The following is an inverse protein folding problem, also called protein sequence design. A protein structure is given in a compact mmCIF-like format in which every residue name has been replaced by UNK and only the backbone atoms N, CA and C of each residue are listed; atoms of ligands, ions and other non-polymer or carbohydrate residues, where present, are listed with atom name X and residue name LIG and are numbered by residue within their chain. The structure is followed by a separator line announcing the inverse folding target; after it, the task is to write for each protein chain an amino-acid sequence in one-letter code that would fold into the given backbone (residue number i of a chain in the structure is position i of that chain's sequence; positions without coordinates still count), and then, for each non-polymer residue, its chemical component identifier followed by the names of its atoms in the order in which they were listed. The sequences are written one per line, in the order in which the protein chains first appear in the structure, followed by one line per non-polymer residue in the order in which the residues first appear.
data_IF_779850752237
#
_entry.id   IF_779850752237
#
_cell.length_a   1.000
_cell.length_b   1.000
_cell.length_c   1.000
_cell.angle_alpha   90.00
_cell.angle_beta   90.00
_cell.angle_gamma   90.00
#
_symmetry.space_group_name_H-M   'P 1'
#
loop_
_entity.id
_entity.type
_entity.pdbx_description
1 polymer ?
#
# COMPACT_ATOMS: atom_id res chain seq x y z
N UNK A 1 64.18 -61.24 -3.85
CA UNK A 1 63.04 -60.17 -4.25
C UNK A 1 62.45 -60.89 -5.74
N UNK A 2 61.59 -61.56 -5.25
CA UNK A 2 60.11 -62.43 -5.69
C UNK A 2 59.41 -61.42 -6.78
N UNK A 3 59.88 -61.07 -8.43
CA UNK A 3 58.87 -60.44 -9.11
C UNK A 3 57.52 -61.23 -9.39
N UNK A 4 56.52 -60.32 -8.51
CA UNK A 4 54.72 -60.94 -9.03
C UNK A 4 54.68 -60.47 -10.38
N UNK A 5 54.07 -61.84 -11.09
CA UNK A 5 53.73 -61.57 -12.40
C UNK A 5 52.74 -60.89 -12.02
N UNK A 6 52.51 -59.94 -13.28
CA UNK A 6 51.23 -58.74 -13.44
C UNK A 6 49.90 -60.11 -14.11
N UNK A 7 48.86 -59.98 -13.86
CA UNK A 7 47.94 -61.07 -14.18
C UNK A 7 47.31 -59.92 -15.52
N UNK A 8 47.13 -61.01 -16.48
CA UNK A 8 46.79 -60.19 -17.96
C UNK A 8 45.61 -60.21 -17.82
N UNK A 9 45.13 -58.80 -18.20
CA UNK A 9 43.34 -58.94 -18.12
C UNK A 9 43.19 -59.92 -19.02
N UNK A 10 41.83 -60.72 -18.58
CA UNK A 10 41.20 -61.90 -19.56
C UNK A 10 40.61 -61.00 -20.62
N UNK A 11 40.11 -61.41 -21.68
CA UNK A 11 39.14 -60.64 -23.02
C UNK A 11 37.94 -61.11 -22.14
N UNK A 12 37.35 -62.13 -21.50
CA UNK A 12 35.97 -62.04 -20.96
C UNK A 12 35.73 -61.09 -19.54
N UNK A 13 36.75 -60.23 -19.28
CA UNK A 13 36.62 -59.16 -18.35
C UNK A 13 36.90 -57.44 -18.84
N UNK A 14 36.70 -57.97 -20.55
CA UNK A 14 35.70 -56.58 -20.83
C UNK A 14 34.65 -56.32 -20.74
N UNK A 15 34.31 -54.69 -20.51
CA UNK A 15 32.76 -54.49 -20.28
C UNK A 15 32.68 -54.35 -21.49
N UNK A 16 30.98 -55.16 -21.07
CA UNK A 16 29.73 -55.59 -22.56
C UNK A 16 29.91 -53.83 -23.69
N UNK A 17 30.08 -54.26 -24.37
CA UNK A 17 29.95 -53.15 -25.38
C UNK A 17 28.69 -52.44 -25.37
N UNK A 18 28.87 -50.67 -25.24
CA UNK A 18 27.69 -49.86 -24.92
C UNK A 18 27.23 -49.53 -26.30
N UNK A 19 25.53 -49.99 -26.21
CA UNK A 19 25.30 -50.37 -27.78
C UNK A 19 24.69 -48.36 -27.30
N UNK A 20 24.60 -48.00 -28.34
CA UNK A 20 24.50 -46.52 -28.47
C UNK A 20 22.93 -46.65 -28.55
N UNK A 21 22.04 -45.85 -28.12
CA UNK A 21 20.83 -45.31 -27.96
C UNK A 21 19.68 -45.48 -29.24
N UNK A 22 19.21 -46.13 -29.40
CA UNK A 22 18.09 -46.14 -30.81
C UNK A 22 17.73 -44.52 -30.62
N UNK A 23 17.35 -44.62 -32.22
CA UNK A 23 17.19 -43.57 -32.52
C UNK A 23 15.25 -43.42 -31.92
N UNK A 24 14.82 -44.68 -31.96
CA UNK A 24 13.46 -44.14 -31.00
C UNK A 24 13.13 -43.95 -30.07
N UNK A 25 14.74 -44.13 -29.05
CA UNK A 25 15.21 -43.72 -27.44
C UNK A 25 15.18 -42.28 -27.39
N UNK A 26 15.91 -41.77 -28.43
CA UNK A 26 16.67 -40.77 -28.26
C UNK A 26 15.07 -39.74 -28.84
N UNK A 27 14.32 -39.79 -29.76
CA UNK A 27 13.04 -39.29 -30.32
C UNK A 27 11.85 -39.20 -28.59
N UNK A 28 12.08 -40.68 -28.17
CA UNK A 28 11.38 -40.61 -26.80
C UNK A 28 11.55 -39.37 -26.06
N UNK A 29 13.03 -39.47 -25.51
CA UNK A 29 13.34 -38.89 -24.53
C UNK A 29 13.47 -37.31 -24.55
N UNK A 30 12.87 -36.57 -25.41
CA UNK A 30 12.95 -35.27 -25.90
C UNK A 30 11.29 -34.87 -26.34
N UNK A 31 10.58 -36.16 -26.78
CA UNK A 31 9.28 -35.91 -27.29
C UNK A 31 8.33 -36.04 -26.01
N UNK A 32 8.35 -36.91 -25.06
CA UNK A 32 7.65 -36.52 -24.38
C UNK A 32 7.71 -35.56 -23.33
N UNK A 33 8.92 -35.36 -23.18
CA UNK A 33 9.30 -33.89 -22.11
C UNK A 33 8.51 -32.61 -22.88
N UNK A 34 8.82 -32.55 -24.16
CA UNK A 34 7.99 -31.64 -25.09
C UNK A 34 6.88 -31.24 -24.99
N UNK A 35 5.84 -32.63 -24.85
CA UNK A 35 4.52 -32.76 -24.88
C UNK A 35 4.09 -32.19 -23.62
N UNK A 36 4.32 -32.32 -22.49
CA UNK A 36 4.87 -32.40 -20.96
C UNK A 36 4.18 -30.83 -20.95
N UNK A 37 5.36 -30.07 -21.36
CA UNK A 37 5.71 -28.56 -21.67
C UNK A 37 4.30 -28.17 -22.12
N UNK A 38 4.06 -28.18 -23.30
CA UNK A 38 3.15 -28.32 -24.22
C UNK A 38 1.78 -28.05 -23.89
N UNK A 39 1.40 -29.23 -23.28
CA UNK A 39 -0.02 -29.14 -22.02
C UNK A 39 0.40 -28.42 -20.97
N UNK A 40 1.43 -28.22 -20.65
CA UNK A 40 1.84 -26.81 -19.39
C UNK A 40 1.30 -25.65 -19.63
N UNK A 41 2.22 -25.17 -20.80
CA UNK A 41 2.05 -24.07 -21.43
C UNK A 41 0.53 -23.59 -21.91
N UNK A 42 -0.35 -24.92 -23.15
CA UNK A 42 -1.66 -24.73 -23.03
C UNK A 42 -2.16 -24.42 -22.07
N UNK A 43 -2.45 -25.23 -21.07
CA UNK A 43 -3.43 -24.94 -19.68
C UNK A 43 -2.91 -23.36 -19.17
N UNK A 44 -1.63 -23.25 -18.80
CA UNK A 44 -1.52 -21.56 -18.36
C UNK A 44 -2.16 -20.81 -19.11
N UNK A 45 -1.95 -20.96 -20.76
CA UNK A 45 -2.28 -20.46 -21.97
C UNK A 45 -4.10 -20.06 -21.50
N UNK A 46 -4.36 -21.08 -21.33
CA UNK A 46 -6.14 -21.19 -21.08
C UNK A 46 -6.35 -20.38 -20.07
N UNK A 47 -5.42 -20.83 -18.92
CA UNK A 47 -6.18 -19.92 -17.66
C UNK A 47 -5.91 -18.70 -17.86
N UNK A 48 -4.97 -18.09 -18.44
CA UNK A 48 -4.37 -16.83 -18.65
C UNK A 48 -5.38 -16.08 -19.57
N UNK A 49 -5.85 -16.93 -20.41
CA UNK A 49 -7.33 -16.25 -21.46
C UNK A 49 -8.50 -16.38 -20.75
N UNK A 50 -9.00 -17.09 -19.99
CA UNK A 50 -9.72 -17.24 -19.04
C UNK A 50 -9.94 -16.39 -17.79
N UNK A 51 -9.01 -15.92 -16.87
CA UNK A 51 -8.85 -14.62 -16.34
C UNK A 51 -9.21 -13.60 -16.74
N UNK A 52 -8.64 -13.07 -18.46
CA UNK A 52 -9.05 -12.19 -18.91
C UNK A 52 -10.42 -12.14 -19.29
N UNK A 53 -10.88 -12.71 -19.99
CA UNK A 53 -12.56 -13.19 -20.15
C UNK A 53 -13.79 -12.71 -18.92
N UNK A 54 -13.14 -12.57 -17.64
CA UNK A 54 -13.91 -12.67 -16.81
C UNK A 54 -13.96 -11.00 -16.57
N UNK A 55 -13.45 -10.21 -17.02
CA UNK A 55 -13.14 -8.56 -16.86
C UNK A 55 -13.52 -7.72 -17.67
N UNK A 56 -14.71 -8.10 -17.87
CA UNK A 56 -15.95 -6.92 -18.72
C UNK A 56 -16.40 -5.74 -17.36
N UNK A 57 -15.46 -4.42 -17.57
CA UNK A 57 -16.00 -3.15 -16.47
C UNK A 57 -17.22 -3.24 -17.15
N UNK A 58 -18.02 -2.98 -18.54
CA UNK A 58 -19.14 -3.07 -18.55
C UNK A 58 -20.69 -4.10 -18.07
N UNK A 59 -19.76 -5.23 -17.94
CA UNK A 59 -20.67 -5.95 -17.46
C UNK A 59 -21.01 -6.03 -16.16
N UNK A 60 -19.96 -5.44 -15.03
CA UNK A 60 -19.62 -5.07 -13.89
C UNK A 60 -20.51 -3.78 -13.55
N UNK A 61 -20.81 -2.83 -14.51
CA UNK A 61 -21.41 -1.56 -14.46
C UNK A 61 -23.01 -2.12 -14.90
N UNK A 62 -23.49 -3.32 -15.80
CA UNK A 62 -24.50 -3.76 -15.54
C UNK A 62 -24.89 -4.40 -14.56
N UNK A 63 -24.33 -5.68 -13.90
CA UNK A 63 -24.60 -5.68 -12.85
C UNK A 63 -25.02 -5.16 -11.48
N UNK A 64 -24.13 -3.82 -11.24
CA UNK A 64 -24.42 -2.37 -10.48
C UNK A 64 -25.67 -2.15 -10.53
N UNK A 65 -26.23 -2.02 -11.77
CA UNK A 65 -27.53 -1.09 -12.00
C UNK A 65 -28.61 -1.89 -11.57
N UNK A 66 -28.58 -3.54 -11.33
CA UNK A 66 -29.47 -4.78 -11.22
C UNK A 66 -29.71 -4.23 -9.85
N UNK A 67 -31.09 -4.35 -9.54
CA UNK A 67 -31.23 -4.57 -8.25
C UNK A 67 -31.41 -5.65 -7.31
N UNK A 68 -29.83 -6.56 -7.33
CA UNK A 68 -30.49 -7.98 -6.68
C UNK A 68 -28.92 -7.79 -5.40
N UNK A 69 -29.63 -8.29 -4.93
CA UNK A 69 -28.59 -9.01 -3.36
C UNK A 69 -27.08 -9.13 -4.26
N UNK A 70 -26.10 -8.78 -3.26
CA UNK A 70 -24.88 -8.88 -3.58
C UNK A 70 -24.08 -8.29 -4.78
N UNK A 71 -24.47 -7.45 -5.39
CA UNK A 71 -24.18 -6.66 -6.23
C UNK A 71 -22.99 -5.71 -5.74
N UNK A 72 -22.64 -5.32 -4.18
CA UNK A 72 -21.76 -5.02 -4.02
C UNK A 72 -20.26 -5.64 -4.10
N UNK A 73 -20.58 -7.05 -4.51
CA UNK A 73 -19.68 -7.98 -4.63
C UNK A 73 -18.73 -7.63 -6.08
N UNK A 74 -19.52 -7.24 -7.29
CA UNK A 74 -19.87 -6.33 -8.26
C UNK A 74 -18.60 -5.27 -8.43
N UNK A 75 -18.72 -4.00 -7.22
CA UNK A 75 -17.75 -3.11 -7.07
C UNK A 75 -16.54 -3.49 -6.64
N UNK A 76 -16.38 -4.72 -5.35
CA UNK A 76 -15.36 -5.23 -4.90
C UNK A 76 -14.38 -6.03 -6.07
N UNK A 77 -15.25 -6.71 -6.87
CA UNK A 77 -14.21 -7.25 -8.10
C UNK A 77 -13.75 -6.12 -9.18
N UNK A 78 -14.59 -5.16 -9.03
CA UNK A 78 -14.15 -4.14 -10.02
C UNK A 78 -13.00 -2.90 -9.30
N UNK A 79 -13.08 -2.41 -8.42
CA UNK A 79 -11.78 -2.12 -7.35
C UNK A 79 -10.84 -3.00 -7.26
N UNK A 80 -10.76 -4.36 -7.21
CA UNK A 80 -9.53 -5.19 -7.83
C UNK A 80 -8.96 -5.02 -9.06
N UNK A 81 -10.07 -5.67 -10.25
CA UNK A 81 -9.60 -5.17 -11.73
C UNK A 81 -8.73 -3.82 -11.43
N UNK A 82 -9.43 -2.72 -11.22
CA UNK A 82 -8.43 -1.41 -11.15
C UNK A 82 -7.22 -1.52 -10.93
N UNK A 83 -7.41 -2.29 -9.13
CA UNK A 83 -5.90 -2.29 -8.54
C UNK A 83 -4.58 -3.33 -9.18
N UNK A 84 -5.44 -4.66 -10.16
CA UNK A 84 -4.71 -5.17 -11.24
C UNK A 84 -3.48 -4.87 -11.88
N UNK A 85 -2.92 -5.81 -12.42
CA UNK A 85 -1.71 -5.54 -13.53
C UNK A 85 -2.32 -5.11 -14.46
N UNK A 86 -3.62 -5.67 -14.91
CA UNK A 86 -4.40 -4.65 -15.94
C UNK A 86 -5.39 -2.92 -16.02
N UNK A 87 -4.98 -3.37 -14.86
CA UNK A 87 -6.14 -1.79 -14.31
C UNK A 87 -5.59 -0.63 -15.03
N UNK A 88 -4.68 -0.31 -15.46
CA UNK A 88 -3.93 1.18 -15.87
C UNK A 88 -4.80 1.90 -16.64
N UNK A 89 -5.34 0.84 -17.74
CA UNK A 89 -6.58 1.35 -18.89
C UNK A 89 -7.44 1.59 -18.40
N UNK A 90 -8.40 1.17 -17.19
CA UNK A 90 -9.34 1.20 -16.37
C UNK A 90 -8.94 2.33 -15.69
N UNK A 91 -7.92 3.06 -14.98
CA UNK A 91 -7.96 3.66 -13.98
C UNK A 91 -7.86 5.26 -14.76
N UNK A 92 -7.97 5.10 -16.13
CA UNK A 92 -7.88 6.77 -17.29
C UNK A 92 -9.27 6.64 -17.69
N UNK A 93 -9.99 5.62 -17.63
CA UNK A 93 -11.89 5.76 -17.59
C UNK A 93 -12.68 6.52 -17.50
N UNK A 94 -13.00 8.11 -17.89
CA UNK A 94 -13.41 8.69 -17.40
C UNK A 94 -14.78 8.45 -17.61
N UNK A 95 -15.16 7.98 -18.70
CA UNK A 95 -16.17 7.27 -18.69
C UNK A 95 -17.34 6.44 -17.71
N UNK A 96 -16.31 5.26 -17.24
CA UNK A 96 -16.18 4.34 -16.39
C UNK A 96 -16.14 4.74 -14.43
N UNK A 97 -15.47 6.17 -14.31
CA UNK A 97 -15.35 6.68 -13.28
C UNK A 97 -16.74 7.20 -13.50
N UNK A 98 -17.22 8.21 -14.38
CA UNK A 98 -18.82 8.63 -14.02
C UNK A 98 -19.76 7.81 -14.06
N UNK A 99 -19.88 6.65 -13.96
CA UNK A 99 -20.71 5.56 -14.37
C UNK A 99 -21.17 5.48 -12.88
N UNK A 100 -19.78 4.77 -12.18
CA UNK A 100 -19.79 4.57 -10.81
C UNK A 100 -20.32 5.87 -10.01
N UNK A 101 -20.32 6.65 -10.16
CA UNK A 101 -20.40 8.03 -9.60
C UNK A 101 -22.00 8.14 -9.63
N UNK A 102 -22.33 8.01 -10.60
CA UNK A 102 -23.71 7.98 -11.01
C UNK A 102 -24.46 6.69 -9.83
N UNK A 103 -23.79 5.42 -10.27
CA UNK A 103 -24.53 4.42 -9.19
C UNK A 103 -24.32 4.51 -7.73
N UNK A 104 -23.24 5.65 -7.19
CA UNK A 104 -23.46 5.94 -5.60
C UNK A 104 -24.19 7.21 -5.83
N UNK A 105 -24.59 7.88 -6.86
CA UNK A 105 -25.30 9.09 -6.12
C UNK A 105 -26.96 8.80 -6.18
N UNK A 106 -27.32 7.39 -7.23
CA UNK A 106 -28.59 7.24 -6.71
C UNK A 106 -28.76 6.10 -5.88
N UNK A 107 -27.80 5.14 -5.70
CA UNK A 107 -28.18 4.35 -4.29
C UNK A 107 -28.35 5.13 -3.00
N UNK A 108 -27.58 6.30 -2.84
CA UNK A 108 -27.78 7.11 -1.62
C UNK A 108 -29.07 7.99 -1.86
N UNK A 109 -29.59 8.50 -2.99
CA UNK A 109 -31.26 8.83 -3.49
C UNK A 109 -31.56 8.29 -2.76
N UNK A 110 -31.50 6.66 -3.39
CA UNK A 110 -32.63 5.54 -2.48
C UNK A 110 -33.08 5.79 -0.99
N UNK A 111 -32.37 6.22 -0.07
CA UNK A 111 -32.43 6.61 0.95
C UNK A 111 -32.25 4.65 1.77
N UNK A 112 -31.60 3.94 1.16
CA UNK A 112 -31.71 2.30 1.57
C UNK A 112 -30.42 2.60 2.56
N UNK A 113 -29.52 3.06 2.06
CA UNK A 113 -28.29 3.04 3.37
C UNK A 113 -28.64 3.65 4.59
N UNK A 114 -29.33 4.34 4.44
CA UNK A 114 -30.06 5.35 6.18
C UNK A 114 -30.96 4.23 6.61
N UNK A 115 -31.80 3.39 5.93
CA UNK A 115 -32.43 2.34 6.59
C UNK A 115 -31.97 1.70 7.69
N UNK A 116 -32.66 0.55 7.96
CA UNK A 116 -32.69 -0.59 8.95
C UNK A 116 -33.04 -1.75 8.45
N UNK A 117 -32.14 -3.02 8.80
CA UNK A 117 -31.62 -4.17 8.07
C UNK A 117 -30.99 -4.81 7.48
N UNK A 118 -31.49 -6.24 6.46
CA UNK A 118 -30.33 -6.33 5.64
C UNK A 118 -29.92 -5.86 4.26
N UNK A 119 -31.49 -5.01 3.99
CA UNK A 119 -31.19 -4.60 2.75
C UNK A 119 -30.19 -3.40 2.82
N UNK A 120 -30.49 -2.46 3.97
CA UNK A 120 -29.79 -1.26 4.27
C UNK A 120 -28.01 -1.85 4.89
N UNK A 121 -28.09 -2.57 4.92
CA UNK A 121 -26.64 -3.07 5.62
C UNK A 121 -25.66 -3.73 4.17
N UNK A 122 -26.23 -4.12 3.18
CA UNK A 122 -25.87 -4.10 1.92
C UNK A 122 -26.01 -3.18 0.93
N UNK A 123 -26.55 -2.39 1.27
CA UNK A 123 -26.79 -0.82 0.85
C UNK A 123 -25.44 0.05 0.78
N UNK A 124 -25.31 -0.13 2.34
CA UNK A 124 -23.97 0.45 2.94
C UNK A 124 -22.63 0.01 2.26
N UNK A 125 -23.02 -1.67 2.45
CA UNK A 125 -21.63 -2.01 1.95
C UNK A 125 -21.30 -2.02 0.53
N UNK A 126 -22.53 -1.58 -0.02
CA UNK A 126 -22.22 -1.44 -1.60
C UNK A 126 -21.66 0.09 -1.81
N UNK A 127 -22.20 0.96 -0.95
CA UNK A 127 -21.61 2.20 -1.03
C UNK A 127 -20.23 2.20 -0.82
N UNK A 128 -19.97 1.59 0.46
CA UNK A 128 -17.85 1.83 0.40
C UNK A 128 -17.92 0.87 -0.51
N UNK A 129 -18.03 -0.47 -0.94
CA UNK A 129 -17.47 -0.61 -2.14
C UNK A 129 -17.09 0.04 -3.50
N UNK A 130 -18.13 0.94 -3.55
CA UNK A 130 -18.36 2.36 -5.10
C UNK A 130 -17.18 3.24 -4.50
N UNK A 131 -17.19 3.63 -3.35
CA UNK A 131 -16.07 4.48 -2.51
C UNK A 131 -14.50 3.80 -3.18
N UNK A 132 -14.37 2.76 -2.63
CA UNK A 132 -13.09 2.50 -2.87
C UNK A 132 -12.99 2.18 -4.39
N UNK A 133 -13.45 1.62 -5.06
CA UNK A 133 -13.82 1.62 -6.50
C UNK A 133 -13.35 3.11 -7.15
N UNK A 134 -13.77 4.15 -6.92
CA UNK A 134 -13.45 5.14 -7.05
C UNK A 134 -12.16 5.94 -6.93
N UNK A 135 -11.85 5.46 -5.77
CA UNK A 135 -10.71 5.73 -5.28
C UNK A 135 -9.22 5.02 -6.40
N UNK A 136 -9.56 3.92 -6.49
CA UNK A 136 -8.81 3.51 -7.63
C UNK A 136 -8.39 3.82 -9.28
N UNK A 137 -9.35 4.97 -9.59
CA UNK A 137 -8.84 5.76 -10.80
C UNK A 137 -7.48 6.53 -10.11
N UNK A 138 -7.56 7.03 -11.64
CA UNK A 138 -6.25 7.78 -12.03
C UNK A 138 -6.80 9.31 -13.01
N UNK A 139 -8.15 9.89 -12.51
CA UNK A 139 -8.72 10.83 -13.25
C UNK A 139 -9.66 11.39 -12.29
N UNK A 140 -9.69 12.92 -12.19
CA UNK A 140 -10.30 13.67 -11.04
C UNK A 140 -11.38 14.28 -11.26
N UNK A 141 -12.67 13.09 -12.36
CA UNK A 141 -13.92 13.00 -12.32
C UNK A 141 -14.48 12.05 -11.32
N UNK A 142 -13.61 11.17 -10.88
CA UNK A 142 -13.78 10.11 -9.60
C UNK A 142 -14.02 11.26 -7.85
N UNK A 143 -13.48 11.98 -8.05
CA UNK A 143 -13.20 13.09 -6.74
C UNK A 143 -14.82 13.67 -6.35
N UNK A 144 -15.77 14.23 -7.28
CA UNK A 144 -16.81 14.92 -6.68
C UNK A 144 -17.41 13.97 -5.91
N UNK A 145 -18.34 12.95 -6.58
CA UNK A 145 -18.84 12.01 -5.41
C UNK A 145 -18.52 11.25 -4.39
N UNK A 146 -16.84 10.97 -4.52
CA UNK A 146 -16.47 11.15 -2.90
C UNK A 146 -15.93 12.05 -1.78
N UNK A 147 -15.82 13.10 -2.20
CA UNK A 147 -16.04 14.46 -1.44
C UNK A 147 -17.64 14.86 -1.15
N UNK A 148 -18.81 14.53 -1.63
CA UNK A 148 -20.19 14.42 -1.32
C UNK A 148 -20.47 13.68 -0.38
N UNK A 149 -19.26 12.47 -0.06
CA UNK A 149 -19.69 11.65 0.46
C UNK A 149 -19.17 11.79 1.80
N UNK A 150 -17.62 12.06 2.10
CA UNK A 150 -16.66 12.92 3.16
C UNK A 150 -17.50 14.07 4.29
N UNK A 151 -18.18 14.57 3.13
CA UNK A 151 -18.76 15.49 3.97
C UNK A 151 -20.26 15.33 4.97
N UNK A 152 -20.45 14.00 4.93
CA UNK A 152 -21.86 13.40 5.40
C UNK A 152 -21.74 12.90 6.99
N UNK A 153 -21.82 13.26 7.94
CA UNK A 153 -21.67 13.06 9.09
C UNK A 153 -22.17 11.97 9.23
N UNK A 154 -23.46 11.50 9.32
CA UNK A 154 -24.45 10.43 9.43
C UNK A 154 -24.62 9.02 9.39
N UNK A 155 -23.20 8.74 8.12
CA UNK A 155 -23.33 7.46 7.65
C UNK A 155 -21.26 7.33 7.71
N UNK A 156 -20.97 7.09 9.36
CA UNK A 156 -19.33 7.24 9.50
C UNK A 156 -18.81 6.77 8.45
N UNK A 157 -19.63 5.05 7.81
CA UNK A 157 -18.71 3.88 7.57
C UNK A 157 -18.50 4.05 6.13
N UNK A 158 -19.15 5.27 5.35
CA UNK A 158 -19.12 5.68 4.16
C UNK A 158 -18.53 6.91 3.61
N UNK A 159 -18.32 7.95 4.77
CA UNK A 159 -17.42 8.73 5.04
C UNK A 159 -16.11 8.63 4.83
N UNK A 160 -15.95 7.54 5.99
CA UNK A 160 -14.99 7.22 6.08
C UNK A 160 -13.80 6.45 5.01
N UNK A 161 -14.84 5.44 4.09
CA UNK A 161 -14.55 5.06 2.64
C UNK A 161 -14.06 6.26 1.99
N UNK A 162 -14.98 6.99 1.72
CA UNK A 162 -14.58 8.10 0.78
C UNK A 162 -13.43 9.18 1.28
N UNK A 163 -12.92 9.05 2.46
CA UNK A 163 -11.72 10.18 2.55
C UNK A 163 -10.90 8.91 2.77
N UNK A 164 -10.79 7.68 2.80
CA UNK A 164 -9.83 6.41 2.70
C UNK A 164 -9.66 6.94 1.11
N UNK A 165 -10.59 6.40 0.07
CA UNK A 165 -10.69 6.59 -1.40
C UNK A 165 -9.87 8.19 -2.13
N UNK A 166 -10.51 9.23 -1.37
CA UNK A 166 -9.57 10.62 -2.00
C UNK A 166 -7.98 10.32 -1.56
N UNK A 167 -7.58 9.78 -0.47
CA UNK A 167 -6.30 9.47 -0.45
C UNK A 167 -5.62 8.58 -1.41
N UNK A 168 -6.34 7.50 -2.04
CA UNK A 168 -6.00 6.05 -2.86
C UNK A 168 -5.81 7.26 -4.43
N UNK A 169 -6.94 7.74 -4.70
CA UNK A 169 -7.25 8.90 -5.49
C UNK A 169 -6.31 9.60 -5.92
N UNK A 170 -5.66 10.23 -4.85
CA UNK A 170 -5.00 11.72 -5.17
C UNK A 170 -3.16 11.12 -5.50
N UNK A 171 -2.84 9.78 -4.99
CA UNK A 171 -1.55 8.78 -5.04
C UNK A 171 -1.78 8.51 -6.54
N UNK A 172 -2.96 8.03 -6.86
CA UNK A 172 -2.74 7.17 -8.75
C UNK A 172 -3.63 8.99 -9.62
N UNK A 173 -3.75 9.73 -9.35
CA UNK A 173 -3.42 10.88 -9.73
C UNK A 173 -2.03 11.28 -9.64
N UNK A 174 -1.33 11.46 -9.21
CA UNK A 174 -0.03 12.09 -8.49
C UNK A 174 0.74 11.38 -9.87
N UNK A 175 0.56 10.02 -9.25
CA UNK A 175 1.29 8.82 -10.61
C UNK A 175 1.20 9.22 -11.86
N UNK A 176 0.10 9.52 -12.02
CA UNK A 176 -0.42 10.30 -13.58
C UNK A 176 -0.06 11.20 -14.00
N UNK A 177 0.92 12.57 -13.39
CA UNK A 177 1.40 13.79 -12.98
C UNK A 177 -0.07 14.85 -12.92
N UNK A 178 -0.94 14.54 -12.05
CA UNK A 178 -1.85 14.95 -12.09
C UNK A 178 -2.10 15.39 -10.10
N UNK A 179 -2.64 16.33 -10.00
CA UNK A 179 -2.52 16.71 -8.01
C UNK A 179 -3.57 17.34 -7.85
N UNK A 180 -4.41 17.02 -6.17
CA UNK A 180 -5.37 17.90 -5.93
C UNK A 180 -4.64 19.20 -4.99
N UNK A 181 -3.53 19.59 -4.82
CA UNK A 181 -3.19 20.49 -4.12
C UNK A 181 -3.97 21.93 -4.37
N UNK A 182 -4.70 22.05 -5.43
CA UNK A 182 -5.25 22.96 -6.49
C UNK A 182 -6.86 22.62 -5.93
N UNK A 183 -7.04 21.55 -5.47
CA UNK A 183 -8.67 20.80 -5.58
C UNK A 183 -9.40 21.54 -4.25
N UNK A 184 -10.15 22.38 -3.97
CA UNK A 184 -10.72 23.38 -2.57
C UNK A 184 -11.50 22.37 -2.07
N UNK A 185 -12.19 22.06 -2.94
CA UNK A 185 -13.31 20.96 -2.63
C UNK A 185 -12.91 20.00 -1.58
N UNK A 186 -12.07 18.83 -2.16
CA UNK A 186 -11.55 17.71 -1.62
C UNK A 186 -10.54 18.15 -0.32
N UNK A 187 -9.83 19.35 -0.71
CA UNK A 187 -8.93 19.79 1.11
C UNK A 187 -10.05 20.09 1.78
N UNK A 188 -11.50 20.95 1.28
CA UNK A 188 -12.09 21.46 2.99
C UNK A 188 -13.53 19.97 2.88
N UNK A 189 -13.54 19.51 1.99
CA UNK A 189 -14.04 17.77 2.43
C UNK A 189 -13.44 16.83 3.58
N UNK A 190 -12.07 16.85 3.32
CA UNK A 190 -11.02 16.01 4.21
C UNK A 190 -10.47 16.55 5.64
N UNK A 191 -10.58 18.36 5.47
CA UNK A 191 -10.55 18.96 6.62
C UNK A 191 -11.75 18.69 7.16
N UNK A 192 -12.96 18.88 7.39
CA UNK A 192 -14.59 18.60 8.20
C UNK A 192 -14.24 17.34 8.30
N UNK A 193 -13.84 16.63 7.60
CA UNK A 193 -14.03 14.80 8.13
C UNK A 193 -13.05 15.31 9.39
N UNK A 194 -12.04 15.72 9.82
CA UNK A 194 -10.85 15.86 10.81
C UNK A 194 -11.81 16.35 12.12
N UNK A 195 -13.09 16.68 11.61
CA UNK A 195 -13.63 17.03 13.10
C UNK A 195 -14.67 16.21 13.48
N UNK A 196 -14.79 15.36 12.86
CA UNK A 196 -15.91 14.07 13.00
C UNK A 196 -15.67 13.58 14.59
N UNK A 197 -16.72 13.22 15.15
CA UNK A 197 -17.09 12.78 16.49
C UNK A 197 -15.87 11.31 16.50
N UNK A 198 -16.27 10.75 15.58
CA UNK A 198 -15.94 9.08 15.45
C UNK A 198 -14.47 9.44 14.93
N UNK A 199 -13.31 8.85 16.06
CA UNK A 199 -11.89 8.65 15.96
C UNK A 199 -11.24 7.97 14.21
N UNK A 200 -11.67 7.41 14.28
CA UNK A 200 -11.88 6.66 12.73
C UNK A 200 -11.74 7.24 11.85
N UNK A 201 -13.00 8.34 11.69
CA UNK A 201 -12.65 8.73 10.42
C UNK A 201 -11.97 10.09 10.40
N UNK A 202 -11.83 10.95 11.73
CA UNK A 202 -10.42 11.92 12.20
C UNK A 202 -9.20 11.08 11.64
N UNK A 203 -8.92 10.07 12.19
CA UNK A 203 -7.47 9.48 11.76
C UNK A 203 -7.41 9.11 10.38
N UNK A 204 -8.23 8.72 9.57
CA UNK A 204 -8.75 8.57 8.52
C UNK A 204 -8.57 10.09 7.09
N UNK A 205 -9.08 11.07 8.39
CA UNK A 205 -9.12 12.24 7.55
C UNK A 205 -7.69 13.00 7.64
N UNK A 206 -6.62 12.73 8.70
CA UNK A 206 -5.42 13.04 8.62
C UNK A 206 -4.47 12.68 8.26
N UNK A 207 -4.83 11.38 7.83
CA UNK A 207 -4.05 10.45 7.01
C UNK A 207 -3.61 11.39 5.32
N UNK A 208 -4.85 10.55 5.22
CA UNK A 208 -5.78 11.78 3.65
C UNK A 208 -5.18 13.30 3.55
N UNK A 209 -4.96 14.04 4.48
CA UNK A 209 -4.60 15.68 4.31
C UNK A 209 -3.04 15.22 4.16
N UNK A 210 -2.31 14.72 4.54
CA UNK A 210 -1.00 13.94 4.04
C UNK A 210 -0.70 14.06 3.08
N UNK A 211 -1.47 13.15 2.62
CA UNK A 211 -1.33 12.71 1.39
C UNK A 211 -2.32 14.11 -0.06
N UNK A 212 -2.96 14.04 0.09
CA UNK A 212 -3.50 15.59 -0.58
C UNK A 212 -2.88 16.44 -0.40
N UNK A 213 -2.04 17.38 0.71
CA UNK A 213 -1.14 18.25 0.78
C UNK A 213 -1.86 19.65 0.31
N UNK A 214 -0.87 20.72 0.65
CA UNK A 214 -1.28 21.99 0.48
C UNK A 214 -0.85 22.81 1.96
N UNK A 215 -0.94 24.07 1.94
CA UNK A 215 -0.72 25.02 2.92
C UNK A 215 -2.04 24.63 4.38
N UNK A 216 -3.38 24.71 3.74
CA UNK A 216 -4.33 24.50 4.76
C UNK A 216 -4.08 23.11 5.23
N UNK A 217 -4.06 22.18 4.65
CA UNK A 217 -3.50 20.55 5.38
C UNK A 217 -2.64 20.77 6.12
N UNK A 218 -1.66 21.30 6.34
CA UNK A 218 -0.55 21.42 7.11
C UNK A 218 -0.96 21.86 8.62
N UNK A 219 -1.73 23.30 8.51
CA UNK A 219 -2.15 23.76 9.79
C UNK A 219 -3.17 22.89 10.74
N UNK A 220 -3.84 22.63 9.78
CA UNK A 220 -4.90 21.08 9.92
C UNK A 220 -4.12 20.25 10.81
N UNK A 221 -3.19 19.63 10.56
CA UNK A 221 -2.20 18.78 10.62
C UNK A 221 -1.35 18.85 12.11
N UNK A 222 -0.97 20.00 12.39
CA UNK A 222 -0.23 20.85 13.43
C UNK A 222 -1.32 20.24 14.46
N UNK A 223 -2.38 21.07 14.36
CA UNK A 223 -3.54 21.15 15.49
C UNK A 223 -3.54 19.28 15.83
N UNK A 224 -3.70 18.41 15.08
CA UNK A 224 -4.53 16.88 15.27
C UNK A 224 -3.37 16.12 15.92
N UNK A 225 -1.81 16.98 15.94
CA UNK A 225 -0.90 16.36 16.76
C UNK A 225 -1.49 16.55 18.23
N UNK A 226 -2.39 16.95 18.47
CA UNK A 226 -2.75 17.68 19.93
C UNK A 226 -4.14 16.76 19.87
N UNK A 227 -4.78 15.72 19.24
CA UNK A 227 -5.85 14.95 19.47
C UNK A 227 -5.63 14.51 20.19
N UNK A 228 -6.96 13.88 21.21
CA UNK A 228 -7.00 12.97 21.80
C UNK A 228 -6.16 11.34 21.59
N UNK A 229 -7.07 11.32 20.57
CA UNK A 229 -6.46 9.93 20.20
C UNK A 229 -5.16 9.34 19.36
N UNK A 230 -4.46 8.84 19.92
CA UNK A 230 -3.12 7.73 19.48
C UNK A 230 -3.01 8.21 18.07
N UNK A 231 -3.99 7.45 17.20
CA UNK A 231 -3.62 6.61 16.19
C UNK A 231 -4.21 8.00 15.30
N UNK A 232 -5.00 9.06 15.60
CA UNK A 232 -5.64 10.74 15.27
C UNK A 232 -3.94 11.30 15.28
N UNK A 233 -3.28 11.57 16.31
CA UNK A 233 -1.72 12.03 16.64
C UNK A 233 -0.75 11.76 15.62
N UNK A 234 -0.51 10.30 15.53
CA UNK A 234 0.36 9.06 14.68
C UNK A 234 -0.41 9.71 13.00
N UNK A 235 -1.29 9.29 12.67
CA UNK A 235 -1.32 9.86 11.36
C UNK A 235 -1.07 11.33 10.83
N UNK A 236 -1.45 12.24 11.98
CA UNK A 236 -1.50 13.84 12.12
C UNK A 236 0.47 14.28 11.52
N UNK A 237 0.89 13.38 12.56
CA UNK A 237 2.52 13.38 12.16
C UNK A 237 2.98 12.93 11.32
N UNK A 238 2.49 12.07 10.76
CA UNK A 238 2.78 10.80 9.33
C UNK A 238 2.33 11.63 8.23
N UNK A 239 1.31 12.71 8.73
CA UNK A 239 1.04 13.23 7.56
C UNK A 239 1.82 14.34 7.09
N UNK A 240 2.05 15.47 8.38
CA UNK A 240 3.25 16.60 8.31
C UNK A 240 4.88 15.91 7.82
N UNK A 241 4.84 14.65 8.18
CA UNK A 241 6.71 14.40 7.67
C UNK A 241 5.92 14.23 6.49
N UNK A 242 5.53 14.26 5.72
CA UNK A 242 4.79 13.43 4.06
C UNK A 242 5.26 15.13 3.19
N UNK A 243 4.98 16.24 4.17
CA UNK A 243 4.75 17.86 3.81
C UNK A 243 5.95 18.12 4.35
N UNK A 244 7.26 17.60 4.35
CA UNK A 244 8.26 18.24 4.97
C UNK A 244 8.29 19.04 6.27
N UNK A 245 7.39 18.62 6.86
CA UNK A 245 7.42 19.41 8.15
C UNK A 245 7.80 18.96 9.57
N UNK A 246 8.47 20.06 9.68
CA UNK A 246 9.52 19.27 11.24
C UNK A 246 8.57 19.68 12.27
N UNK A 247 7.60 20.08 12.30
CA UNK A 247 6.73 19.78 13.32
C UNK A 247 5.95 18.45 13.49
N UNK A 248 6.54 17.63 12.88
CA UNK A 248 5.81 16.12 13.43
C UNK A 248 6.93 15.64 14.13
N UNK A 249 7.97 16.16 14.47
CA UNK A 249 8.94 15.41 15.20
C UNK A 249 8.97 15.26 17.00
N UNK A 250 8.18 15.55 17.61
CA UNK A 250 7.48 15.95 18.83
C UNK A 250 6.71 14.73 18.77
N UNK A 251 5.64 14.17 17.93
CA UNK A 251 5.07 13.13 18.12
C UNK A 251 5.64 12.08 17.17
N UNK A 252 6.40 12.21 16.21
CA UNK A 252 7.29 11.34 15.87
C UNK A 252 8.37 10.84 16.94
N UNK A 253 8.59 11.73 17.69
CA UNK A 253 9.21 10.50 19.31
C UNK A 253 8.28 10.29 20.00
N UNK A 254 7.67 10.82 20.39
CA UNK A 254 6.55 10.18 21.23
C UNK A 254 6.32 8.20 21.22
N UNK A 255 5.90 8.34 19.47
CA UNK A 255 5.90 7.09 18.94
C UNK A 255 7.10 6.17 18.87
N UNK A 256 8.19 6.84 18.46
CA UNK A 256 9.29 5.88 18.88
C UNK A 256 9.53 5.53 19.98
N UNK A 257 9.44 6.40 21.04
CA UNK A 257 9.73 5.88 22.57
C UNK A 257 8.94 4.94 23.36
N UNK A 258 7.69 4.46 22.44
CA UNK A 258 6.75 3.40 23.11
C UNK A 258 7.45 1.99 23.31
N UNK A 259 7.06 1.51 25.00
CA UNK A 259 8.21 0.78 25.29
C UNK A 259 7.85 -0.46 24.51
N UNK A 260 8.07 -1.66 24.64
CA UNK A 260 8.24 -3.03 23.85
C UNK A 260 7.42 -3.86 24.76
N UNK A 261 6.75 -4.40 24.43
CA UNK A 261 5.56 -5.56 25.00
C UNK A 261 6.17 -6.95 24.65
N UNK A 262 6.17 -7.06 26.44
CA UNK A 262 6.92 -8.29 26.66
C UNK A 262 4.85 -9.92 26.22
N UNK A 263 5.63 -10.53 25.53
CA UNK A 263 5.08 -11.55 25.11
C UNK A 263 5.16 -12.88 25.62
N UNK A 264 4.20 -13.60 26.07
CA UNK A 264 3.89 -14.91 26.56
C UNK A 264 3.49 -15.75 25.05
N UNK A 265 4.23 -17.06 25.33
CA UNK A 265 3.74 -17.89 24.31
C UNK A 265 1.82 -18.66 24.67
N UNK A 266 1.07 -18.35 23.56
CA UNK A 266 0.02 -18.73 23.83
C UNK A 266 -0.92 -17.33 24.55
N UNK A 267 -0.37 -16.32 24.48
CA UNK A 267 -1.19 -15.13 24.64
C UNK A 267 -1.66 -13.99 23.43
N UNK A 268 -2.50 -14.56 22.80
CA UNK A 268 -2.59 -14.11 21.49
C UNK A 268 -2.89 -12.23 21.50
N UNK A 269 -3.51 -12.01 22.63
CA UNK A 269 -3.47 -10.50 22.95
C UNK A 269 -2.14 -9.63 22.94
N UNK A 270 -1.33 -10.13 24.12
CA UNK A 270 0.13 -9.55 24.11
C UNK A 270 0.70 -9.55 22.79
N UNK A 271 0.48 -10.49 21.88
CA UNK A 271 1.29 -10.60 20.24
C UNK A 271 0.67 -9.66 19.61
N UNK A 272 -0.62 -9.47 19.57
CA UNK A 272 -1.78 -8.31 19.00
C UNK A 272 -1.00 -7.06 19.25
N UNK A 273 -0.67 -6.93 20.72
CA UNK A 273 -0.47 -5.43 21.38
C UNK A 273 1.08 -5.13 20.84
N UNK A 274 2.02 -6.26 20.53
CA UNK A 274 3.28 -6.10 20.15
C UNK A 274 3.11 -6.35 19.35
N UNK A 275 2.45 -6.18 18.06
CA UNK A 275 2.19 -6.23 16.68
C UNK A 275 1.84 -4.46 16.24
N UNK A 276 1.12 -4.06 17.14
CA UNK A 276 0.13 -2.81 16.90
C UNK A 276 1.61 -1.71 17.33
N UNK A 277 2.00 -2.24 18.34
CA UNK A 277 3.52 -1.55 18.83
C UNK A 277 4.69 -1.30 17.55
N UNK A 278 4.75 -2.39 17.29
CA UNK A 278 6.00 -2.90 15.84
C UNK A 278 5.28 -1.30 14.68
N UNK A 279 3.64 -1.55 14.60
CA UNK A 279 3.80 -1.19 13.37
C UNK A 279 3.62 0.69 13.62
N UNK A 280 3.52 1.04 14.66
CA UNK A 280 3.18 2.16 15.31
C UNK A 280 4.69 3.11 15.15
N UNK A 281 6.12 2.21 15.68
CA UNK A 281 7.24 2.76 15.41
C UNK A 281 7.92 2.53 14.39
N UNK A 282 7.50 1.56 13.66
CA UNK A 282 7.98 1.46 11.96
C UNK A 282 7.45 2.35 11.12
N UNK A 283 6.69 3.11 10.94
CA UNK A 283 5.68 4.19 10.74
C UNK A 283 6.35 5.34 11.06
N UNK A 284 7.01 5.72 12.44
CA UNK A 284 7.39 6.62 12.84
C UNK A 284 8.71 6.88 12.18
N UNK A 285 9.84 5.65 12.34
CA UNK A 285 11.04 5.65 11.91
C UNK A 285 10.71 6.07 10.17
N UNK A 286 10.03 5.48 9.36
CA UNK A 286 9.82 5.87 8.27
C UNK A 286 8.90 7.66 8.25
N UNK A 287 8.51 7.99 9.42
CA UNK A 287 8.06 9.92 8.99
C UNK A 287 9.56 10.32 9.51
N UNK A 288 10.52 10.05 10.14
CA UNK A 288 11.47 10.45 10.04
C UNK A 288 12.66 10.53 9.14
N UNK A 289 12.44 9.26 8.46
CA UNK A 289 13.09 8.94 6.94
C UNK A 289 12.87 10.53 6.20
N UNK A 290 11.34 10.40 5.78
CA UNK A 290 11.06 11.52 4.79
C UNK A 290 11.46 12.72 5.02
N UNK A 291 11.15 12.88 6.30
CA UNK A 291 11.57 14.44 6.74
C UNK A 291 13.16 14.77 6.28
N UNK A 292 14.13 13.65 6.79
CA UNK A 292 15.38 13.65 6.59
C UNK A 292 15.77 13.78 4.81
N UNK A 293 15.02 12.69 4.36
CA UNK A 293 15.04 13.18 3.16
C UNK A 293 14.83 14.36 2.45
N UNK A 294 13.82 15.29 2.64
CA UNK A 294 12.63 16.21 2.32
C UNK A 294 13.84 17.40 2.39
N UNK A 295 14.17 17.46 3.82
CA UNK A 295 14.39 18.75 4.26
C UNK A 295 16.36 18.69 4.03
N UNK A 296 16.98 17.42 4.30
CA UNK A 296 17.79 17.40 4.27
C UNK A 296 18.98 17.88 5.19
N UNK A 297 18.54 18.02 6.44
CA UNK A 297 18.72 18.04 7.58
C UNK A 297 18.62 17.02 8.89
N UNK A 298 19.68 17.47 9.32
CA UNK A 298 19.73 16.18 10.69
C UNK A 298 18.70 16.34 11.69
N UNK A 299 17.50 15.30 12.01
CA UNK A 299 16.96 15.82 13.25
C UNK A 299 17.44 15.95 14.12
N UNK A 300 16.20 16.46 15.46
CA UNK A 300 17.07 16.32 16.54
C UNK A 300 17.45 15.42 17.32
N UNK A 301 18.09 15.83 18.15
CA UNK A 301 18.98 14.53 19.07
C UNK A 301 18.55 13.99 19.93
N UNK A 302 17.29 13.93 19.91
CA UNK A 302 16.12 13.19 20.74
C UNK A 302 15.24 11.90 20.02
N UNK A 303 15.51 12.46 18.83
CA UNK A 303 15.60 11.78 17.51
C UNK A 303 16.12 10.69 17.27
N UNK A 304 17.17 11.26 17.20
CA UNK A 304 18.45 10.49 17.11
C UNK A 304 18.69 9.63 18.23
N UNK A 305 18.98 9.64 19.38
CA UNK A 305 18.66 9.15 20.52
C UNK A 305 17.68 7.66 20.42
N UNK A 306 16.38 8.11 20.18
CA UNK A 306 15.54 7.15 19.92
C UNK A 306 15.62 6.41 19.24
N UNK A 307 15.99 6.43 17.50
CA UNK A 307 16.59 5.56 16.75
C UNK A 307 17.61 4.82 17.30
N UNK A 308 18.75 5.53 18.01
CA UNK A 308 19.77 4.50 18.86
C UNK A 308 19.43 3.48 19.55
N UNK A 309 18.50 3.64 20.40
CA UNK A 309 17.63 2.73 21.88
C UNK A 309 16.67 1.96 20.35
N UNK A 310 16.31 2.33 19.42
CA UNK A 310 15.63 0.98 18.74
C UNK A 310 16.34 -0.06 17.88
N UNK A 311 18.16 0.08 17.67
CA UNK A 311 18.81 -0.58 16.94
C UNK A 311 18.95 -1.87 17.37
N UNK A 312 18.65 -2.48 18.91
CA UNK A 312 18.34 -3.85 19.76
C UNK A 312 16.75 -4.25 20.15
N UNK A 313 16.28 -3.80 19.28
CA UNK A 313 14.53 -3.74 19.37
C UNK A 313 14.57 -5.02 19.17
N UNK A 314 13.35 -5.95 19.65
CA UNK A 314 12.98 -7.22 19.84
C UNK A 314 12.37 -7.25 17.96
N UNK A 315 12.18 -6.77 17.41
CA UNK A 315 11.75 -6.75 15.91
C UNK A 315 12.29 -6.53 14.79
N UNK A 316 12.33 -7.65 14.11
CA UNK A 316 13.08 -7.11 13.22
C UNK A 316 13.49 -5.94 12.29
N UNK A 317 11.98 -5.61 12.22
CA UNK A 317 12.05 -4.57 11.02
C UNK A 317 12.02 -3.63 11.55
N UNK A 318 11.75 -3.02 12.84
CA UNK A 318 12.05 -1.97 13.71
C UNK A 318 13.44 -2.01 14.21
N UNK A 319 14.61 -2.47 14.42
CA UNK A 319 16.16 -2.58 14.01
C UNK A 319 16.44 -2.16 12.41
N UNK A 320 15.80 -2.80 11.58
CA UNK A 320 16.88 -2.41 10.59
C UNK A 320 15.98 -1.21 9.77
N UNK A 321 14.97 -1.08 10.27
CA UNK A 321 14.46 0.86 9.83
C UNK A 321 15.31 1.41 10.63
N UNK A 322 15.04 1.59 11.94
CA UNK A 322 16.18 2.44 12.48
C UNK A 322 17.54 2.67 12.67
N UNK A 323 17.99 1.68 12.17
CA UNK A 323 19.61 1.32 11.81
C UNK A 323 19.62 1.91 10.30
N UNK A 324 18.70 2.27 8.96
CA UNK A 324 18.96 2.82 8.13
C UNK A 324 18.34 4.27 7.75
N UNK A 325 17.82 4.95 8.80
CA UNK A 325 17.51 5.94 8.84
C UNK A 325 18.67 6.72 9.47
N UNK A 326 19.50 6.08 10.62
CA UNK A 326 20.29 6.83 11.10
C UNK A 326 21.64 6.42 10.57
N UNK A 327 22.29 5.83 9.27
CA UNK A 327 23.02 5.84 8.19
C UNK A 327 22.51 6.61 7.37
N UNK A 328 21.47 7.38 7.24
CA UNK A 328 21.38 8.88 6.45
C UNK A 328 21.84 9.80 6.94
N UNK A 329 21.74 9.70 8.49
CA UNK A 329 21.47 11.07 9.00
C UNK A 329 23.31 11.11 8.73
N UNK A 330 24.26 9.85 9.55
CA UNK A 330 25.38 10.14 9.51
C UNK A 330 26.23 10.47 8.04
N UNK A 331 25.42 9.67 7.08
CA UNK A 331 25.70 11.17 5.76
C UNK A 331 25.46 12.30 5.45
N UNK A 332 24.54 12.50 6.42
CA UNK A 332 24.41 14.07 6.09
C UNK A 332 25.24 14.91 6.93
N UNK A 333 25.54 14.58 7.73
CA UNK A 333 27.15 14.94 8.58
C UNK A 333 28.49 14.80 7.81
N UNK A 334 28.75 13.91 6.80
CA UNK A 334 29.63 13.86 6.59
C UNK A 334 30.20 14.56 5.11
N UNK A 335 28.41 14.86 5.07
CA UNK A 335 28.76 16.32 3.50
C UNK A 335 28.84 17.37 3.85
N UNK A 336 28.28 18.18 5.56
CA UNK A 336 28.28 19.12 6.04
C UNK A 336 29.95 19.28 6.58
N UNK A 337 30.84 18.30 6.82
CA UNK A 337 31.95 18.54 7.22
C UNK A 337 32.70 18.24 5.93
N UNK A 338 32.53 17.75 5.02
CA UNK A 338 33.43 18.07 3.87
C UNK A 338 34.28 19.03 3.56
N UNK A 339 35.60 18.64 3.09
CA UNK A 339 36.36 20.40 2.25
C UNK A 339 35.41 20.85 1.94
N UNK A 340 35.37 22.37 2.26
CA UNK A 340 34.92 23.36 1.38
C UNK A 340 36.30 23.15 0.32
N UNK A 341 35.28 23.12 -1.09
CA UNK A 341 36.18 22.91 -2.44
C UNK A 341 36.80 24.52 -2.51
N UNK A 342 38.01 24.09 -2.59
CA UNK A 342 39.12 25.37 -2.87
C UNK A 342 38.15 26.30 -3.89
N UNK A 343 38.27 27.17 -2.91
CA UNK A 343 37.95 28.16 -4.45
C UNK A 343 39.37 28.38 -5.31
N UNK A 344 39.26 28.21 -6.66
CA UNK A 344 40.30 28.53 -7.92
C UNK A 344 41.10 29.45 -7.16
N UNK A 345 42.20 29.75 -7.22
CA UNK A 345 43.03 31.22 -6.94
C UNK A 345 42.83 31.74 -8.37
N UNK A 346 42.30 32.82 -8.38
CA UNK A 346 42.24 33.91 -10.20
C UNK A 346 43.70 34.00 -10.55
N UNK A 347 43.72 34.04 -11.46
CA UNK A 347 45.29 34.07 -11.89
C UNK A 347 45.64 35.44 -11.84
#
# INVERSE_FOLDING_TARGET
MADSPRRAISPDDALPPVEPPSAGFLVQLFLVPAIIVGIIVCVWVAFHWLAQLGNDPQAAVRSLRRNTEGRWQSALNLANDLRGPGGAKLKADEALAGELASILADEVKSGRPVGGGHSAEQSRTLCVYLCRALGEFAVPEAAPPLVARAETTEQTEIARAAVEALAVLATNLAAAGGSFADAPAVSAAVTGATRSNDPGLRSSAAFTLGVVGGEAARGRLEELCGDVEDDVRANAALGLARLGDPAAYDTLAEMLALPDVATRPGDDESQAARYKRAMVVVNAIKGVGLLVDDTGDAPPGRIVSALEGLREDAIPDVRQGAAAVLRRIERLGEKADGPLAAEPAAP
#
